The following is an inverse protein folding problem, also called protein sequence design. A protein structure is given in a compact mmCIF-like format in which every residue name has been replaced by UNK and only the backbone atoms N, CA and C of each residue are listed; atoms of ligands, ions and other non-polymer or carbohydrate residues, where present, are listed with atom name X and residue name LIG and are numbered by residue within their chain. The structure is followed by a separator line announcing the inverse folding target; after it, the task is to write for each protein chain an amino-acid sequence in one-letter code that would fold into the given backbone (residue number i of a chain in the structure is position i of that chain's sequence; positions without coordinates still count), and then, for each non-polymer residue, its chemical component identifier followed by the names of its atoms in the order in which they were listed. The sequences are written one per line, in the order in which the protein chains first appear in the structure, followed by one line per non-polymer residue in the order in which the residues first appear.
data_IF_270493940249
#
_entry.id   IF_270493940249
#
_cell.length_a   1.000
_cell.length_b   1.000
_cell.length_c   1.000
_cell.angle_alpha   90.00
_cell.angle_beta   90.00
_cell.angle_gamma   90.00
#
_symmetry.space_group_name_H-M   'P 1'
#
loop_
_entity.id
_entity.type
_entity.pdbx_description
1 polymer ?
#
# COMPACT_ATOMS: atom_id res chain seq x y z
N UNK A 1 0.40 -23.01 -1.57
CA UNK A 1 0.37 -21.88 -0.10
C UNK A 1 -0.86 -20.79 -1.26
N UNK A 2 -1.77 -20.73 -0.52
CA UNK A 2 -2.64 -19.89 -1.40
C UNK A 2 -3.68 -18.63 -0.46
N UNK A 3 -2.72 -18.33 0.35
CA UNK A 3 -3.28 -17.35 1.73
C UNK A 3 -1.89 -16.45 1.70
N UNK A 4 -2.89 -14.81 2.05
CA UNK A 4 -2.09 -13.61 1.77
C UNK A 4 -1.38 -13.69 3.51
N UNK A 5 -0.08 -14.38 3.70
CA UNK A 5 0.43 -13.91 5.22
C UNK A 5 0.18 -12.34 5.53
N UNK A 6 0.62 -12.36 7.17
CA UNK A 6 0.33 -11.11 7.84
C UNK A 6 1.26 -9.70 7.11
N UNK A 7 2.42 -10.22 6.40
CA UNK A 7 3.62 -9.08 6.04
C UNK A 7 2.79 -8.71 4.57
N UNK A 8 2.20 -9.20 4.10
CA UNK A 8 1.83 -9.16 2.36
C UNK A 8 0.61 -8.58 2.67
N UNK A 9 -0.40 -8.47 4.12
CA UNK A 9 -1.32 -7.72 4.27
C UNK A 9 -1.08 -6.39 4.47
N UNK A 10 -0.24 -6.14 5.30
CA UNK A 10 0.58 -5.17 5.96
C UNK A 10 0.89 -4.08 4.50
N UNK A 11 1.81 -4.55 3.65
CA UNK A 11 2.20 -4.47 2.25
C UNK A 11 1.13 -3.60 1.74
N UNK A 12 0.19 -4.53 1.44
CA UNK A 12 -1.55 -4.33 1.12
C UNK A 12 -1.86 -2.84 1.51
N UNK A 13 -2.02 -3.52 3.02
CA UNK A 13 -2.34 -2.05 3.49
C UNK A 13 -1.75 -0.93 3.63
N UNK A 14 -0.54 -0.71 3.15
CA UNK A 14 0.32 -0.10 3.20
C UNK A 14 0.15 0.91 1.63
N UNK A 15 0.11 -0.02 0.86
CA UNK A 15 -0.13 1.12 -0.69
C UNK A 15 -1.53 1.34 -0.56
N UNK A 16 -2.51 1.14 -0.14
CA UNK A 16 -3.88 1.47 -0.04
C UNK A 16 -3.93 2.83 0.52
N UNK A 17 -2.85 3.16 1.62
CA UNK A 17 -2.48 4.12 2.10
C UNK A 17 -2.07 5.61 1.37
N UNK A 18 -1.35 5.09 0.20
CA UNK A 18 -0.80 6.34 -1.07
C UNK A 18 -2.00 6.85 -1.58
N UNK A 19 -1.88 7.86 -2.04
CA UNK A 19 -2.76 8.93 -2.95
C UNK A 19 -2.84 8.30 -4.17
N UNK A 20 -4.10 8.48 -4.25
CA UNK A 20 -4.42 7.96 -6.03
C UNK A 20 -4.12 9.39 -6.77
N UNK A 21 -4.83 10.34 -6.08
CA UNK A 21 -4.76 11.73 -7.54
C UNK A 21 -3.95 12.11 -7.54
N UNK A 22 -2.24 11.64 -7.37
CA UNK A 22 -1.57 12.49 -7.52
C UNK A 22 -0.36 12.24 -7.56
N UNK A 23 0.45 11.15 -8.38
CA UNK A 23 1.64 10.37 -8.74
C UNK A 23 2.90 11.07 -8.14
N UNK A 24 2.40 12.42 -7.38
CA UNK A 24 3.49 13.81 -7.64
C UNK A 24 3.25 13.85 -6.17
N UNK A 25 2.19 13.06 -5.12
CA UNK A 25 2.18 13.11 -3.69
C UNK A 25 3.12 12.04 -3.26
N UNK A 26 3.83 11.91 -2.68
CA UNK A 26 4.26 11.09 -1.90
C UNK A 26 3.90 10.33 -0.59
N UNK A 27 4.08 9.43 -0.41
CA UNK A 27 3.71 9.23 0.77
C UNK A 27 4.63 9.01 1.81
N UNK A 28 4.99 10.43 2.95
CA UNK A 28 5.52 10.23 3.94
C UNK A 28 5.04 9.68 5.25
N UNK A 29 6.32 8.41 5.39
CA UNK A 29 5.71 7.75 6.89
C UNK A 29 6.62 8.18 8.11
N UNK A 30 6.11 9.08 8.54
CA UNK A 30 6.48 9.19 9.77
C UNK A 30 7.28 8.36 11.04
N UNK A 31 8.50 8.49 11.34
CA UNK A 31 9.06 7.76 12.40
C UNK A 31 8.23 7.48 13.40
N UNK A 32 6.67 7.94 13.71
CA UNK A 32 6.16 7.70 14.68
C UNK A 32 5.04 6.54 14.08
N UNK A 33 5.14 6.06 13.06
CA UNK A 33 4.56 4.71 12.23
C UNK A 33 4.95 3.58 13.15
N UNK A 34 4.29 2.53 13.49
CA UNK A 34 4.15 1.03 13.70
C UNK A 34 5.16 0.49 13.70
N UNK A 35 6.14 -0.04 13.73
CA UNK A 35 7.37 -0.73 13.51
C UNK A 35 6.48 -1.85 12.04
N UNK A 36 5.12 -2.18 11.96
CA UNK A 36 4.94 -3.10 10.86
C UNK A 36 5.28 -2.22 9.77
N UNK A 37 4.03 -0.75 10.14
CA UNK A 37 4.33 -0.52 8.86
C UNK A 37 6.11 0.06 8.52
N UNK A 38 6.63 0.21 9.16
CA UNK A 38 8.29 0.78 8.67
C UNK A 38 8.82 -0.47 8.28
N UNK A 39 8.39 -2.13 8.77
CA UNK A 39 8.77 -3.14 7.72
C UNK A 39 8.21 -3.20 6.97
N UNK A 40 6.81 -3.10 6.23
CA UNK A 40 6.13 -3.01 5.03
C UNK A 40 6.70 -2.12 4.18
N UNK A 41 7.32 -0.87 4.39
CA UNK A 41 7.78 0.06 3.58
C UNK A 41 9.27 -0.43 3.23
N UNK A 42 9.81 -0.58 3.72
CA UNK A 42 11.19 -1.50 3.41
C UNK A 42 11.21 -2.43 2.60
N UNK A 43 10.33 -3.59 2.86
CA UNK A 43 9.91 -4.84 2.24
C UNK A 43 8.96 -4.35 0.45
N UNK A 44 8.19 -3.52 0.73
CA UNK A 44 7.82 -2.95 -0.82
C UNK A 44 8.94 -2.55 -1.44
N UNK A 45 9.87 -1.37 -0.64
CA UNK A 45 11.32 -0.61 -1.49
C UNK A 45 11.76 -1.83 -1.71
N UNK A 46 12.06 -3.17 -1.36
CA UNK A 46 13.53 -4.26 -1.77
C UNK A 46 12.50 -5.09 -2.67
N UNK A 47 10.93 -4.96 -2.99
CA UNK A 47 10.57 -5.23 -4.07
C UNK A 47 10.64 -4.06 -4.99
N UNK A 48 11.12 -3.21 -5.05
CA UNK A 48 10.57 -1.93 -6.45
C UNK A 48 9.65 -1.20 -6.08
N UNK A 49 8.62 -1.46 -5.54
CA UNK A 49 7.39 -0.83 -5.34
C UNK A 49 7.27 0.61 -4.85
N UNK A 50 8.35 0.96 -4.27
CA UNK A 50 8.05 2.47 -3.70
C UNK A 50 9.86 3.06 -3.66
N UNK A 51 9.79 3.92 -3.62
CA UNK A 51 11.11 4.78 -4.47
C UNK A 51 12.00 5.07 -3.28
N UNK A 52 11.54 4.57 -2.08
CA UNK A 52 12.26 5.08 -0.68
C UNK A 52 11.79 4.45 0.68
N UNK A 53 12.67 3.39 1.42
CA UNK A 53 11.84 2.97 2.33
C UNK A 53 11.28 3.92 3.43
N UNK A 54 10.94 5.01 3.72
CA UNK A 54 10.24 5.65 4.47
C UNK A 54 8.82 5.89 3.95
N UNK A 55 8.73 5.04 2.56
CA UNK A 55 7.04 5.42 1.93
C UNK A 55 7.23 6.34 0.82
N UNK A 56 8.17 7.38 0.27
CA UNK A 56 8.51 7.90 -0.96
C UNK A 56 7.21 8.16 -1.88
N UNK A 57 7.50 7.80 -3.27
CA UNK A 57 6.59 7.63 -4.21
C UNK A 57 6.75 6.75 -4.75
N UNK A 58 5.31 5.65 -4.86
CA UNK A 58 5.17 4.89 -5.54
C UNK A 58 5.87 4.74 -7.08
N UNK A 59 6.11 3.37 -7.56
CA UNK A 59 7.04 3.30 -8.90
C UNK A 59 5.92 2.55 -9.60
N UNK A 60 6.08 2.93 -11.07
CA UNK A 60 5.08 1.88 -11.76
C UNK A 60 4.62 0.86 -11.96
N UNK A 61 5.19 0.07 -10.77
CA UNK A 61 4.89 -1.34 -10.63
C UNK A 61 4.26 -1.22 -9.10
N UNK A 62 4.38 -0.16 -8.37
CA UNK A 62 3.73 0.09 -7.25
C UNK A 62 2.40 0.27 -7.43
N UNK A 63 2.48 1.74 -8.66
CA UNK A 63 0.88 1.95 -8.92
C UNK A 63 -0.02 0.91 -9.13
N UNK A 64 0.39 0.20 -10.16
CA UNK A 64 -0.43 -1.14 -10.43
C UNK A 64 -0.72 -2.04 -9.66
N UNK A 65 -0.31 -2.18 -8.46
CA UNK A 65 -0.38 -2.99 -7.65
C UNK A 65 -1.20 -2.52 -6.52
N UNK A 66 -0.84 -1.10 -5.98
CA UNK A 66 -1.96 -0.36 -5.70
C UNK A 66 -3.21 -0.27 -5.64
N UNK A 67 -3.42 -0.05 -7.77
CA UNK A 67 -4.81 0.12 -8.24
C UNK A 67 -5.52 -1.57 -7.87
N UNK A 68 -4.80 -2.32 -8.14
CA UNK A 68 -5.50 -4.06 -7.64
C UNK A 68 -5.45 -4.42 -6.31
N UNK A 69 -4.95 -3.79 -5.29
CA UNK A 69 -5.16 -3.65 -3.90
C UNK A 69 -6.73 -3.33 -3.43
N UNK A 70 -6.53 -1.64 -4.46
CA UNK A 70 -8.11 -1.02 -3.97
C UNK A 70 -9.37 -1.67 -5.04
N UNK A 71 -8.88 -2.31 -6.16
CA UNK A 71 -9.71 -2.94 -6.71
C UNK A 71 -10.15 -4.23 -5.97
N UNK A 72 -9.08 -4.82 -5.08
CA UNK A 72 -9.82 -5.98 -4.29
C UNK A 72 -10.73 -5.56 -3.14
N UNK A 73 -9.70 -4.34 -2.59
CA UNK A 73 -10.47 -4.04 -1.38
C UNK A 73 -11.70 -3.33 -1.72
N UNK A 74 -12.26 -2.55 -2.41
CA UNK A 74 -13.79 -2.54 -3.11
C UNK A 74 -14.56 -3.34 -3.46
N UNK A 75 -14.11 -4.42 -4.11
CA UNK A 75 -15.31 -5.53 -4.26
C UNK A 75 -15.37 -6.13 -2.91
N UNK A 76 -14.57 -6.02 -2.14
CA UNK A 76 -14.81 -6.45 -0.74
C UNK A 76 -15.12 -6.36 0.07
N UNK A 77 -15.52 -4.86 0.17
CA UNK A 77 -16.01 -3.79 0.87
C UNK A 77 -17.54 -4.09 0.07
N UNK A 78 -18.50 -4.56 1.53
CA UNK A 78 -19.93 -4.23 0.75
C UNK A 78 -19.88 -3.27 1.02
N UNK A 79 -20.38 -3.06 -0.37
CA UNK A 79 -21.30 -1.93 -0.92
C UNK A 79 -22.33 -1.50 -0.26
N UNK A 80 -22.19 0.13 0.73
CA UNK A 80 -22.91 0.87 1.53
C UNK A 80 -23.95 0.97 0.58
N UNK A 81 -25.65 0.09 0.89
CA UNK A 81 -26.54 0.42 0.28
C UNK A 81 -27.05 1.68 1.31
N UNK A 82 -26.76 2.14 0.59
CA UNK A 82 -27.78 3.74 0.87
C UNK A 82 -28.88 3.38 0.68
N UNK A 83 -29.47 3.72 1.94
CA UNK A 83 -30.93 3.97 2.08
C UNK A 83 -31.30 5.47 2.10
#
# INVERSE_FOLDING_TARGET
MSSFDQDMLDELNLLLKFPTDSLLQGLKIHHDASQSMVNAASRLYAKGLITQPDGGYLTDLGIDLADHARHIQSALCPRKSSH
#
